data_IF_523814435178
#
_entry.id   IF_523814435178
#
_cell.length_a   1.000
_cell.length_b   1.000
_cell.length_c   1.000
_cell.angle_alpha   90.00
_cell.angle_beta   90.00
_cell.angle_gamma   90.00
#
_symmetry.space_group_name_H-M   'P 1'
#
loop_
_entity.id
_entity.type
_entity.pdbx_description
1 polymer ?
#
# COMPACT_ATOMS: atom_id res chain seq x y z
N UNK A 1 1.92 16.93 11.45
CA UNK A 1 0.73 17.04 10.35
C UNK A 1 1.33 15.54 10.01
N UNK A 2 0.64 13.96 10.44
CA UNK A 2 0.87 12.68 10.46
C UNK A 2 0.07 12.37 8.69
N UNK A 3 0.76 11.63 7.94
CA UNK A 3 0.42 11.30 6.84
C UNK A 3 -0.71 10.21 6.69
N UNK A 4 -1.32 10.19 5.20
CA UNK A 4 -2.64 9.34 5.06
C UNK A 4 -2.11 7.95 4.82
N UNK A 5 -1.51 7.52 5.87
CA UNK A 5 -0.90 5.94 5.12
C UNK A 5 -0.37 5.48 6.72
N UNK A 6 -1.33 5.23 7.66
CA UNK A 6 -1.45 4.71 8.28
C UNK A 6 -1.11 3.66 9.10
N UNK A 7 -1.66 2.86 8.33
CA UNK A 7 -1.63 1.23 8.02
C UNK A 7 -2.49 0.47 6.37
N UNK A 8 -1.66 -0.54 6.28
CA UNK A 8 -1.75 -0.93 4.66
C UNK A 8 -1.84 -2.36 4.73
N UNK A 9 -3.06 -2.99 4.07
CA UNK A 9 -3.22 -4.28 4.01
C UNK A 9 -2.42 -4.82 2.72
N UNK A 10 -1.38 -5.16 2.54
CA UNK A 10 -0.59 -5.73 1.61
C UNK A 10 -1.08 -7.27 1.82
N UNK A 11 -1.43 -8.12 0.27
CA UNK A 11 -1.56 -9.47 0.31
C UNK A 11 -0.40 -9.75 -0.32
N UNK A 12 0.58 -10.85 -0.39
CA UNK A 12 0.76 -11.48 -1.43
C UNK A 12 -0.44 -12.07 -2.27
N UNK A 13 0.61 -11.89 -3.76
CA UNK A 13 0.16 -12.38 -4.75
C UNK A 13 -0.66 -13.99 -4.93
N UNK A 14 0.55 -14.65 -3.69
CA UNK A 14 0.26 -16.26 -3.54
C UNK A 14 -0.60 -16.50 -3.04
N UNK A 15 -1.13 -15.45 -1.89
CA UNK A 15 -1.87 -15.93 -0.68
C UNK A 15 -2.71 -15.65 -1.23
N UNK A 16 -3.10 -15.01 -2.36
CA UNK A 16 -4.69 -14.52 -3.14
C UNK A 16 -4.87 -15.18 -4.08
N UNK A 17 -3.95 -16.52 -4.71
CA UNK A 17 -4.47 -17.14 -5.40
C UNK A 17 -4.53 -18.82 -4.83
N UNK A 18 -4.11 -19.00 -3.55
CA UNK A 18 -4.00 -19.97 -2.61
C UNK A 18 -5.40 -19.94 -1.90
N UNK A 19 -5.89 -18.72 -1.39
CA UNK A 19 -7.32 -18.03 -0.74
C UNK A 19 -8.45 -18.35 -2.08
N UNK A 20 -8.22 -18.18 -3.27
CA UNK A 20 -9.11 -18.51 -4.32
C UNK A 20 -8.96 -19.91 -4.47
N UNK A 21 -8.50 -20.93 -4.13
CA UNK A 21 -8.45 -22.55 -4.34
C UNK A 21 -9.36 -22.96 -3.24
N UNK A 22 -8.56 -22.31 -2.36
CA UNK A 22 -9.70 -22.72 -0.88
C UNK A 22 -10.96 -22.63 -0.72
N UNK A 23 -11.38 -21.51 -1.70
CA UNK A 23 -12.70 -21.51 -1.67
C UNK A 23 -13.41 -22.17 -2.66
N UNK A 24 -12.87 -22.37 -3.80
CA UNK A 24 -13.72 -22.66 -4.93
C UNK A 24 -13.72 -24.17 -4.94
N UNK A 25 -12.27 -24.60 -4.43
CA UNK A 25 -12.16 -26.37 -4.41
C UNK A 25 -12.86 -27.05 -2.89
N UNK A 26 -13.71 -25.86 -1.71
CA UNK A 26 -14.53 -26.19 -0.47
C UNK A 26 -15.53 -26.87 -0.79
N UNK A 27 -15.35 -28.33 -0.15
CA UNK A 27 -17.03 -28.96 -0.09
C UNK A 27 -18.28 -28.12 0.32
N UNK A 28 -18.12 -27.29 0.84
CA UNK A 28 -19.13 -26.53 1.00
C UNK A 28 -19.72 -25.22 -0.16
N UNK A 29 -20.95 -25.12 -0.18
CA UNK A 29 -20.95 -23.64 -1.56
C UNK A 29 -20.37 -22.62 -0.91
N UNK A 30 -20.01 -21.85 -1.88
CA UNK A 30 -19.14 -20.91 -1.43
C UNK A 30 -19.72 -19.62 -1.40
N UNK A 31 -19.43 -18.75 0.04
CA UNK A 31 -19.98 -17.32 0.00
C UNK A 31 -20.40 -16.39 -1.24
N UNK A 32 -21.32 -15.94 -1.48
CA UNK A 32 -21.63 -14.87 -2.77
C UNK A 32 -20.82 -13.50 -2.33
N UNK A 33 -20.17 -13.23 -1.46
CA UNK A 33 -18.77 -12.26 -1.38
C UNK A 33 -17.76 -12.85 -0.80
N UNK A 34 -16.61 -12.80 -1.06
CA UNK A 34 -15.29 -12.39 0.29
C UNK A 34 -14.41 -11.57 -0.42
N UNK A 35 -14.08 -11.19 0.83
CA UNK A 35 -13.64 -9.63 0.85
C UNK A 35 -11.79 -9.92 1.04
N UNK A 36 -11.56 -10.25 -0.27
CA UNK A 36 -9.81 -10.50 -0.44
C UNK A 36 -8.87 -9.48 -0.29
N UNK A 37 -8.64 -8.79 0.83
CA UNK A 37 -7.52 -7.79 1.22
C UNK A 37 -7.14 -8.81 2.58
N UNK A 38 -5.50 -8.13 3.04
CA UNK A 38 -4.99 -8.27 3.95
C UNK A 38 -5.61 -8.51 5.54
N UNK A 39 -6.12 -9.70 6.66
CA UNK A 39 -6.81 -9.25 7.58
C UNK A 39 -6.34 -8.57 8.92
N UNK A 40 -4.73 -8.57 8.34
CA UNK A 40 -3.80 -7.71 9.35
C UNK A 40 -3.54 -6.84 9.00
N UNK A 41 -3.31 -5.72 8.52
CA UNK A 41 -3.05 -4.64 8.21
C UNK A 41 -1.40 -4.32 9.27
N UNK A 42 -0.59 -4.18 8.57
CA UNK A 42 0.71 -3.11 8.86
C UNK A 42 0.25 -1.89 8.54
N UNK A 43 1.75 -1.30 9.40
CA UNK A 43 2.14 0.23 9.59
C UNK A 43 3.14 0.46 8.34
N UNK A 44 2.37 1.33 7.42
CA UNK A 44 2.96 1.99 6.35
C UNK A 44 4.73 2.33 6.21
N UNK A 45 4.85 2.16 7.24
CA UNK A 45 6.52 2.56 7.75
C UNK A 45 7.23 1.10 7.78
N UNK A 46 6.79 0.32 8.14
CA UNK A 46 7.37 -0.82 8.62
C UNK A 46 7.13 -1.66 7.10
N UNK A 47 6.68 -1.15 6.18
CA UNK A 47 7.12 -1.55 4.68
C UNK A 47 8.35 -1.27 3.73
N UNK A 48 8.00 0.55 4.24
CA UNK A 48 8.93 1.25 3.24
C UNK A 48 10.38 1.77 3.67
N UNK A 49 10.37 1.25 5.48
CA UNK A 49 11.46 1.68 5.78
C UNK A 49 12.78 0.33 5.46
N UNK A 50 12.49 -0.88 4.82
CA UNK A 50 13.05 -2.26 4.80
C UNK A 50 13.40 -1.40 3.42
N UNK A 51 13.04 -0.93 2.53
CA UNK A 51 13.58 -0.04 1.38
C UNK A 51 14.00 1.08 1.05
N UNK A 52 13.91 1.84 2.21
CA UNK A 52 14.81 2.76 2.12
C UNK A 52 16.28 2.34 2.79
N UNK A 53 16.15 1.34 3.69
CA UNK A 53 18.04 0.61 4.25
C UNK A 53 17.95 0.07 3.00
N UNK A 54 17.78 -0.60 2.06
CA UNK A 54 17.74 -1.35 1.09
C UNK A 54 18.83 -0.03 -0.08
N UNK A 55 18.04 1.03 -0.47
CA UNK A 55 18.65 1.50 -1.30
C UNK A 55 20.16 1.88 -0.85
N UNK A 56 20.25 2.29 0.27
CA UNK A 56 21.68 2.22 0.84
C UNK A 56 22.48 1.26 0.67
N UNK A 57 22.01 -0.15 1.37
CA UNK A 57 22.87 -1.14 1.04
C UNK A 57 23.76 -1.46 -0.50
N UNK A 58 22.83 -1.12 -1.34
CA UNK A 58 22.51 -1.13 -2.91
C UNK A 58 23.61 0.18 -3.28
N UNK A 59 23.77 0.92 -2.77
CA UNK A 59 24.42 2.32 -2.89
C UNK A 59 23.88 2.91 -4.00
N UNK A 60 22.52 2.97 -3.78
CA UNK A 60 21.47 3.92 -5.04
C UNK A 60 21.42 5.01 -4.41
N UNK A 61 21.92 5.42 -2.78
CA UNK A 61 21.63 6.52 -1.83
C UNK A 61 22.98 6.63 -0.93
N UNK A 62 23.20 7.90 -0.59
CA UNK A 62 24.52 7.54 0.38
C UNK A 62 23.97 7.44 1.69
N UNK A 63 22.64 8.18 1.97
CA UNK A 63 22.00 8.00 3.34
C UNK A 63 20.91 7.22 2.80
N UNK A 64 19.71 7.25 3.78
CA UNK A 64 17.92 6.87 3.97
C UNK A 64 17.56 7.83 3.62
N UNK A 65 17.01 7.76 2.50
CA UNK A 65 15.60 8.76 2.39
C UNK A 65 14.85 9.38 3.07
N UNK A 66 14.64 10.46 3.08
CA UNK A 66 13.57 11.03 4.51
C UNK A 66 11.94 10.58 4.50
N UNK A 67 11.53 10.52 5.29
CA UNK A 67 10.06 10.22 5.37
C UNK A 67 9.52 11.69 5.82
N UNK A 68 8.98 12.02 4.03
CA UNK A 68 8.23 13.33 4.33
C UNK A 68 6.64 13.39 4.42
N UNK A 69 5.81 14.31 4.94
CA UNK A 69 4.38 13.97 4.81
C UNK A 69 3.33 14.45 3.31
N UNK A 70 2.91 13.80 3.24
CA UNK A 70 2.62 13.03 1.61
C UNK A 70 2.31 14.48 0.89
N UNK A 71 1.38 15.65 1.69
CA UNK A 71 1.61 16.77 1.19
C UNK A 71 2.41 18.10 0.90
N UNK A 72 3.77 17.40 1.65
CA UNK A 72 5.03 17.98 1.40
C UNK A 72 6.02 17.14 0.17
N UNK A 73 5.26 15.76 -0.13
CA UNK A 73 6.40 15.29 -1.20
C UNK A 73 5.64 15.81 -2.46
N UNK A 74 4.02 15.95 -2.52
CA UNK A 74 3.62 15.98 -3.39
C UNK A 74 3.60 17.42 -4.25
N UNK A 75 3.80 18.25 -3.24
CA UNK A 75 4.74 19.71 -3.81
C UNK A 75 5.87 19.92 -4.52
N UNK A 76 6.30 19.04 -4.30
CA UNK A 76 8.27 19.05 -4.12
C UNK A 76 8.14 18.30 -5.80
N UNK A 77 6.77 17.40 -5.88
CA UNK A 77 6.64 16.62 -7.32
C UNK A 77 5.95 17.99 -8.43
N UNK A 78 5.05 18.56 -8.03
CA UNK A 78 4.65 19.51 -9.04
C UNK A 78 5.22 20.97 -9.29
N UNK A 79 6.14 21.14 -8.02
CA UNK A 79 7.10 22.18 -8.34
C UNK A 79 8.32 21.80 -9.64
N UNK A 80 8.96 19.91 -9.38
CA UNK A 80 9.36 20.06 -10.39
C UNK A 80 8.75 20.02 -11.67
N UNK A 81 7.76 19.44 -11.87
CA UNK A 81 6.96 19.38 -13.09
C UNK A 81 6.35 21.16 -13.72
N UNK A 82 7.13 21.74 -12.90
CA UNK A 82 6.36 23.54 -13.75
C UNK A 82 6.92 23.65 -14.99
N UNK A 83 8.67 22.55 -14.95
CA UNK A 83 9.97 23.22 -15.90
C UNK A 83 9.81 21.70 -16.71
N UNK A 84 8.45 20.84 -17.17
CA UNK A 84 8.36 19.63 -17.89
C UNK A 84 8.94 19.75 -19.87
N UNK A 85 10.41 19.17 -19.55
CA UNK A 85 10.90 18.67 -20.79
C UNK A 85 10.90 17.39 -20.57
N UNK A 86 11.16 16.68 -21.88
CA UNK A 86 11.47 15.36 -22.04
C UNK A 86 13.32 14.85 -20.87
N UNK A 87 13.99 15.51 -20.69
CA UNK A 87 14.84 15.46 -19.96
C UNK A 87 14.66 14.98 -18.18
N UNK A 88 13.37 16.27 -18.26
CA UNK A 88 12.72 16.60 -16.59
C UNK A 88 12.25 15.27 -16.66
N UNK A 89 11.52 14.76 -17.61
CA UNK A 89 10.49 13.46 -17.66
C UNK A 89 11.33 12.15 -17.53
N UNK A 90 12.33 12.37 -18.11
CA UNK A 90 13.23 11.21 -17.36
C UNK A 90 13.87 11.16 -16.59
N UNK A 91 14.47 12.18 -15.93
CA UNK A 91 15.56 11.91 -14.75
C UNK A 91 14.16 12.24 -13.77
N UNK A 92 12.95 12.57 -13.68
CA UNK A 92 12.23 12.55 -12.64
C UNK A 92 10.89 11.57 -13.36
N UNK A 93 10.51 10.20 -13.90
CA UNK A 93 9.56 9.89 -13.83
C UNK A 93 8.13 9.64 -13.35
N UNK A 94 8.26 10.20 -11.81
CA UNK A 94 7.04 10.49 -11.19
C UNK A 94 6.37 11.34 -11.48
N UNK A 95 6.91 12.25 -12.35
CA UNK A 95 6.09 13.12 -12.89
C UNK A 95 4.82 12.89 -13.74
N UNK A 96 4.84 11.85 -14.20
CA UNK A 96 3.69 10.80 -15.15
C UNK A 96 2.40 10.55 -14.51
N UNK A 97 2.92 10.54 -12.94
CA UNK A 97 1.61 10.23 -12.30
C UNK A 97 1.34 11.31 -11.28
N UNK A 98 1.76 12.57 -11.97
CA UNK A 98 1.15 13.39 -10.86
C UNK A 98 -0.12 14.05 -11.05
N UNK A 99 -1.26 13.36 -11.91
CA UNK A 99 -2.62 13.56 -11.75
C UNK A 99 -3.24 12.84 -10.87
N UNK A 100 -3.02 11.49 -10.57
CA UNK A 100 -2.83 10.69 -10.01
C UNK A 100 -2.55 11.00 -8.27
N UNK A 101 -1.78 11.58 -8.24
CA UNK A 101 -0.89 12.01 -7.09
C UNK A 101 -2.24 13.21 -6.31
N UNK A 102 -2.23 13.46 -7.00
CA UNK A 102 -3.32 15.28 -7.07
C UNK A 102 -4.83 14.54 -6.38
N UNK A 103 -5.27 13.28 -7.42
CA UNK A 103 -6.59 12.86 -7.42
C UNK A 103 -6.80 11.94 -5.57
N UNK A 104 -5.65 11.54 -5.23
CA UNK A 104 -5.44 10.98 -3.54
C UNK A 104 -4.99 12.44 -2.73
N UNK A 105 -4.61 13.08 -2.77
CA UNK A 105 -4.77 14.29 -2.16
C UNK A 105 -5.57 14.68 -1.88
N UNK A 106 -6.49 15.09 -2.58
CA UNK A 106 -8.25 15.87 -2.62
C UNK A 106 -9.00 14.25 -1.72
N UNK A 107 -8.92 13.16 -2.22
CA UNK A 107 -9.55 12.32 -1.44
C UNK A 107 -9.44 12.43 0.01
N UNK A 108 -8.16 12.42 0.19
CA UNK A 108 -7.55 12.43 1.41
C UNK A 108 -7.95 13.84 2.53
N UNK A 109 -8.11 14.81 1.67
CA UNK A 109 -8.93 16.15 2.57
C UNK A 109 -10.41 15.50 2.72
N UNK A 110 -10.87 15.24 1.57
CA UNK A 110 -12.42 15.04 1.40
C UNK A 110 -12.84 13.86 2.96
N UNK A 111 -12.27 12.74 3.59
CA UNK A 111 -12.48 11.97 3.98
C UNK A 111 -11.91 12.36 5.31
N UNK A 112 -10.95 13.05 5.69
CA UNK A 112 -10.90 13.92 6.44
C UNK A 112 -11.73 14.54 6.66
N UNK A 113 -12.35 15.82 6.15
CA UNK A 113 -13.27 16.55 6.54
C UNK A 113 -15.09 15.33 6.84
N UNK A 114 -14.82 14.23 6.31
CA UNK A 114 -16.33 13.47 6.38
C UNK A 114 -15.81 12.99 8.03
N UNK A 115 -14.93 12.69 8.94
CA UNK A 115 -14.81 12.62 9.87
C UNK A 115 -14.59 11.00 9.77
N UNK A 116 -14.71 10.35 8.77
CA UNK A 116 -14.55 8.70 8.63
C UNK A 116 -13.29 8.59 9.15
N UNK A 117 -12.71 7.99 10.34
CA UNK A 117 -11.27 7.41 11.00
C UNK A 117 -10.61 5.88 10.39
N UNK A 118 -11.30 5.31 9.71
CA UNK A 118 -11.24 3.81 9.18
C UNK A 118 -10.81 3.56 7.96
N UNK A 119 -10.01 4.42 7.90
CA UNK A 119 -9.04 4.41 6.89
C UNK A 119 -7.59 3.98 6.36
N UNK A 120 -7.40 3.23 5.49
CA UNK A 120 -6.60 2.73 4.93
C UNK A 120 -5.33 3.61 4.16
N UNK A 121 -4.48 3.30 3.76
CA UNK A 121 -3.05 3.58 3.26
C UNK A 121 -3.61 3.87 1.86
N UNK A 122 -3.94 5.04 0.75
CA UNK A 122 -4.30 5.39 -0.64
C UNK A 122 -5.57 6.14 -0.32
N UNK A 123 -6.48 6.23 0.78
CA UNK A 123 -7.38 6.45 1.00
C UNK A 123 -8.47 5.63 0.78
N UNK A 124 -8.71 4.34 1.17
CA UNK A 124 -9.17 3.44 1.00
C UNK A 124 -10.09 2.92 2.30
N UNK A 125 -11.45 2.33 2.02
CA UNK A 125 -12.38 1.72 2.79
C UNK A 125 -11.65 0.59 3.39
N UNK A 126 -11.54 0.31 4.81
CA UNK A 126 -11.51 -1.10 5.03
C UNK A 126 -12.53 -2.05 5.46
N UNK A 127 -11.95 -3.33 4.82
CA UNK A 127 -13.24 -4.14 4.55
C UNK A 127 -13.28 -4.75 6.05
N UNK A 128 -14.40 -5.72 5.57
CA UNK A 128 -14.77 -6.47 6.60
C UNK A 128 -14.39 -7.69 6.32
N UNK A 129 -12.79 -8.72 6.90
CA UNK A 129 -12.21 -9.93 6.08
C UNK A 129 -12.72 -11.14 7.19
N UNK A 130 -14.20 -11.01 8.14
CA UNK A 130 -14.34 -12.01 8.82
C UNK A 130 -14.61 -13.59 7.69
N UNK A 131 -15.33 -13.18 6.53
CA UNK A 131 -16.22 -14.09 5.32
C UNK A 131 -15.02 -15.10 5.31
N UNK A 132 -14.03 -14.11 4.44
CA UNK A 132 -12.46 -14.70 4.14
C UNK A 132 -11.51 -15.63 5.08
N UNK A 133 -11.09 -15.17 6.60
CA UNK A 133 -10.63 -15.98 7.21
C UNK A 133 -11.39 -17.34 7.78
N UNK A 134 -13.05 -17.10 7.51
CA UNK A 134 -13.62 -18.24 7.85
C UNK A 134 -13.58 -19.61 7.08
N UNK A 135 -13.58 -18.83 5.37
CA UNK A 135 -13.71 -20.05 4.35
C UNK A 135 -12.23 -20.09 3.52
N UNK A 136 -11.19 -19.42 3.66
CA UNK A 136 -9.55 -19.67 3.20
C UNK A 136 -9.03 -20.30 4.73
N UNK A 137 -8.10 -21.19 5.09
CA UNK A 137 -7.34 -21.39 5.67
C UNK A 137 -6.09 -20.22 5.39
N UNK A 138 -5.68 -20.05 4.31
CA UNK A 138 -4.58 -19.22 3.60
C UNK A 138 -5.16 -18.31 4.30
N UNK A 139 -6.28 -17.24 4.29
CA UNK A 139 -6.33 -15.97 4.72
C UNK A 139 -6.43 -15.57 6.49
N UNK A 140 -6.78 -17.07 7.08
CA UNK A 140 -6.77 -17.27 8.59
C UNK A 140 -5.27 -17.37 8.93
N UNK A 141 -5.02 -18.09 8.14
CA UNK A 141 -2.97 -18.27 8.82
C UNK A 141 -2.38 -17.20 8.06
N UNK A 142 -2.65 -16.18 7.11
CA UNK A 142 -2.08 -15.37 6.98
C UNK A 142 -1.37 -14.60 7.83
N UNK A 143 -0.05 -14.30 7.93
CA UNK A 143 0.70 -13.53 8.96
C UNK A 143 1.28 -12.33 8.28
N UNK A 144 0.91 -10.87 9.15
CA UNK A 144 0.95 -10.04 8.90
C UNK A 144 2.62 -9.58 7.93
N UNK A 145 2.72 -8.72 7.26
CA UNK A 145 3.74 -8.20 6.74
C UNK A 145 4.48 -7.70 7.51
N UNK A 146 6.14 -8.51 7.46
CA UNK A 146 7.03 -8.18 8.65
C UNK A 146 8.41 -7.82 7.88
N UNK A 147 9.44 -7.17 8.33
CA UNK A 147 10.67 -6.77 8.09
C UNK A 147 11.44 -7.66 7.94
N UNK A 148 10.87 -8.99 8.18
CA UNK A 148 11.29 -10.58 7.88
C UNK A 148 11.20 -10.89 7.23
N UNK A 149 10.43 -10.61 5.89
CA UNK A 149 9.81 -11.72 4.77
C UNK A 149 11.44 -11.68 4.23
N UNK A 150 12.41 -12.17 4.18
CA UNK A 150 13.47 -12.45 3.18
C UNK A 150 12.97 -13.61 2.28
N UNK A 151 12.48 -13.70 0.95
CA UNK A 151 12.16 -14.85 0.50
C UNK A 151 13.61 -15.38 -0.30
N UNK A 152 13.64 -16.73 0.93
CA UNK A 152 15.04 -17.48 0.64
C UNK A 152 14.24 -18.03 -1.05
N UNK A 153 14.98 -17.40 -2.69
CA UNK A 153 15.03 -18.30 -3.55
C UNK A 153 15.36 -19.06 -3.73
#
# INVERSE_FOLDING_TARGET
>A
MTCAFQFLSWIPPHAISNAILDVAFAAEEPPIVVNLVHPRPTAWKTLIQPIAEAMVEHKITSSPLPFVPFSEWLERLESSAKDVSEETMKRIPAIKLLDFMRSMAHSDVAIRASGVMDTEAGCMTLFATAVAERVSPTMKELKELSSGTRHSG
#
